data_IF_675841075348
#
_entry.id   IF_675841075348
#
_cell.length_a   1.000
_cell.length_b   1.000
_cell.length_c   1.000
_cell.angle_alpha   90.00
_cell.angle_beta   90.00
_cell.angle_gamma   90.00
#
_symmetry.space_group_name_H-M   'P 1'
#
loop_
_entity.id
_entity.type
_entity.pdbx_description
1 polymer ?
#
# COMPACT_ATOMS: atom_id res chain seq x y z
N UNK A 1 48.32 -4.13 -17.81
CA UNK A 1 46.69 -5.11 -18.78
C UNK A 1 47.63 -6.28 -18.96
N UNK A 2 47.42 -7.56 -18.69
CA UNK A 2 48.07 -8.86 -19.24
C UNK A 2 46.91 -9.50 -20.57
N UNK A 3 47.41 -9.27 -21.46
CA UNK A 3 46.71 -9.98 -22.67
C UNK A 3 46.97 -11.66 -22.26
N UNK A 4 45.81 -12.65 -22.49
CA UNK A 4 45.67 -13.66 -22.18
C UNK A 4 45.84 -14.39 -23.63
N UNK A 5 46.69 -14.98 -24.19
CA UNK A 5 46.26 -15.84 -25.37
C UNK A 5 45.61 -17.20 -24.94
N UNK A 6 44.16 -17.45 -25.74
CA UNK A 6 43.60 -18.78 -25.99
C UNK A 6 43.76 -19.38 -27.39
N UNK A 7 43.62 -21.13 -26.73
CA UNK A 7 44.49 -21.50 -28.04
C UNK A 7 43.35 -21.96 -29.38
N UNK A 8 42.10 -21.57 -28.70
CA UNK A 8 41.04 -21.82 -28.83
C UNK A 8 39.70 -21.55 -28.68
N UNK A 9 38.63 -20.52 -29.30
CA UNK A 9 37.54 -19.98 -29.08
C UNK A 9 36.35 -21.20 -28.44
N UNK A 10 36.87 -22.45 -28.15
CA UNK A 10 36.22 -23.46 -27.56
C UNK A 10 36.84 -23.50 -26.06
N UNK A 11 38.03 -23.27 -26.21
CA UNK A 11 38.71 -23.01 -24.54
C UNK A 11 37.90 -21.49 -24.06
N UNK A 12 37.49 -20.84 -24.34
CA UNK A 12 36.83 -19.45 -24.05
C UNK A 12 35.27 -19.90 -23.48
N UNK A 13 34.96 -20.64 -24.95
CA UNK A 13 33.30 -21.17 -24.25
C UNK A 13 33.06 -22.03 -23.42
N UNK A 14 34.35 -23.29 -22.88
CA UNK A 14 34.64 -23.77 -21.55
C UNK A 14 34.87 -22.93 -20.43
N UNK A 15 34.89 -22.32 -20.66
CA UNK A 15 35.20 -20.97 -19.44
C UNK A 15 33.80 -20.25 -18.93
N UNK A 16 33.29 -19.76 -20.46
CA UNK A 16 31.81 -19.02 -20.03
C UNK A 16 30.57 -20.73 -19.76
N UNK A 17 30.38 -21.44 -20.10
CA UNK A 17 29.77 -22.67 -19.71
C UNK A 17 30.26 -22.81 -18.21
N UNK A 18 31.46 -23.48 -17.93
CA UNK A 18 31.35 -23.13 -16.40
C UNK A 18 30.89 -22.37 -15.38
N UNK A 19 31.26 -21.07 -15.79
CA UNK A 19 30.72 -19.64 -14.83
C UNK A 19 29.39 -20.07 -14.85
N UNK A 20 28.78 -20.27 -15.81
CA UNK A 20 27.38 -20.65 -16.18
C UNK A 20 26.70 -21.79 -14.82
N UNK A 21 27.70 -22.24 -15.05
CA UNK A 21 27.54 -24.09 -14.05
C UNK A 21 27.25 -23.74 -12.45
N UNK A 22 28.72 -23.07 -12.49
CA UNK A 22 28.81 -22.34 -10.68
C UNK A 22 27.98 -21.61 -10.60
N UNK A 23 26.84 -20.68 -11.36
CA UNK A 23 25.92 -19.20 -11.08
C UNK A 23 24.36 -20.50 -10.15
N UNK A 24 24.56 -22.16 -11.12
CA UNK A 24 23.48 -22.57 -10.60
C UNK A 24 23.75 -23.21 -9.61
N UNK A 25 24.52 -23.48 -9.79
CA UNK A 25 25.29 -24.15 -8.26
C UNK A 25 24.62 -23.69 -7.67
N UNK A 26 25.50 -22.22 -6.94
CA UNK A 26 25.20 -21.47 -6.04
C UNK A 26 24.04 -21.16 -5.85
N UNK A 27 22.90 -21.22 -6.97
CA UNK A 27 21.28 -20.81 -6.62
C UNK A 27 20.98 -21.97 -6.27
N UNK A 28 21.19 -23.21 -6.47
CA UNK A 28 20.87 -24.04 -5.89
C UNK A 28 20.70 -24.37 -4.37
N UNK A 29 22.81 -24.09 -4.23
CA UNK A 29 23.14 -24.00 -2.84
C UNK A 29 22.12 -22.97 -1.33
N UNK A 30 21.81 -21.83 -2.05
CA UNK A 30 21.09 -20.89 -1.77
C UNK A 30 19.65 -21.41 -1.54
N UNK A 31 19.09 -21.73 -2.84
CA UNK A 31 17.47 -22.49 -2.63
C UNK A 31 17.55 -23.64 -0.97
N UNK A 32 18.59 -24.12 -0.47
CA UNK A 32 18.36 -25.37 0.55
C UNK A 32 18.44 -24.26 1.67
N UNK A 33 18.47 -23.09 1.97
CA UNK A 33 18.59 -22.18 2.99
C UNK A 33 17.14 -22.32 3.52
N UNK A 34 16.84 -21.84 4.66
CA UNK A 34 15.46 -22.08 5.32
C UNK A 34 14.91 -21.00 5.33
N UNK A 35 15.36 -19.52 4.63
CA UNK A 35 15.23 -18.17 4.58
C UNK A 35 14.81 -17.99 3.80
N UNK A 36 14.67 -18.79 2.46
CA UNK A 36 14.89 -18.79 1.15
C UNK A 36 13.49 -17.87 0.76
N UNK A 37 13.35 -16.71 0.01
CA UNK A 37 12.14 -15.96 0.02
C UNK A 37 12.13 -15.78 -1.92
N UNK A 38 11.48 -15.72 -2.26
CA UNK A 38 11.27 -15.37 -3.94
C UNK A 38 11.75 -14.17 -4.39
N UNK A 39 11.65 -13.22 -3.28
CA UNK A 39 12.63 -12.25 -3.53
C UNK A 39 13.81 -11.64 -3.86
N UNK A 40 14.33 -12.85 -2.42
CA UNK A 40 15.54 -13.14 -2.42
C UNK A 40 16.08 -13.86 -3.46
N UNK A 41 15.66 -14.84 -4.50
CA UNK A 41 16.02 -15.49 -5.03
C UNK A 41 16.15 -14.54 -6.21
N UNK A 42 15.29 -13.81 -6.85
CA UNK A 42 15.34 -13.15 -8.09
C UNK A 42 16.34 -12.00 -7.79
N UNK A 43 17.02 -11.58 -6.69
CA UNK A 43 18.06 -10.19 -6.96
C UNK A 43 19.10 -11.07 -6.67
N UNK A 44 19.27 -12.41 -5.87
CA UNK A 44 20.36 -13.27 -6.12
C UNK A 44 20.97 -13.62 -7.37
N UNK A 45 19.76 -14.21 -8.01
CA UNK A 45 19.80 -14.41 -9.25
C UNK A 45 20.28 -13.47 -10.39
N UNK A 46 19.63 -11.95 -10.49
CA UNK A 46 19.88 -10.75 -11.04
C UNK A 46 21.45 -10.54 -10.90
N UNK A 47 22.16 -10.31 -9.44
CA UNK A 47 23.49 -10.03 -9.40
C UNK A 47 24.08 -10.48 -9.63
N UNK A 48 24.12 -12.37 -9.42
CA UNK A 48 24.87 -13.46 -9.89
C UNK A 48 24.93 -13.49 -12.15
N UNK A 49 24.34 -13.03 -12.33
CA UNK A 49 23.76 -12.92 -13.82
C UNK A 49 24.72 -11.68 -13.76
N UNK A 50 24.72 -10.33 -13.37
CA UNK A 50 25.26 -9.31 -13.59
C UNK A 50 26.84 -9.28 -13.25
N UNK A 51 27.33 -10.25 -12.44
CA UNK A 51 28.46 -10.06 -12.25
C UNK A 51 29.57 -11.22 -12.86
N UNK A 52 28.61 -12.23 -13.99
CA UNK A 52 29.46 -12.70 -14.36
C UNK A 52 29.26 -12.30 -15.83
N UNK A 53 28.30 -11.33 -16.40
CA UNK A 53 28.53 -10.26 -17.65
C UNK A 53 30.13 -9.97 -17.51
N UNK A 54 29.81 -9.36 -16.18
CA UNK A 54 31.01 -8.25 -16.18
C UNK A 54 32.43 -9.49 -16.08
N UNK A 55 31.93 -10.20 -15.54
CA UNK A 55 33.75 -11.16 -15.67
C UNK A 55 33.49 -11.58 -17.22
N UNK A 56 32.87 -11.61 -17.93
CA UNK A 56 32.64 -12.45 -19.09
C UNK A 56 33.07 -11.36 -20.28
N UNK A 57 32.53 -9.73 -19.79
CA UNK A 57 33.25 -8.53 -20.52
C UNK A 57 34.40 -8.66 -20.72
N UNK A 58 35.00 -8.68 -18.93
CA UNK A 58 36.58 -8.78 -19.13
C UNK A 58 37.45 -9.52 -19.71
N UNK A 59 36.99 -10.67 -19.78
CA UNK A 59 37.80 -11.65 -20.47
C UNK A 59 37.85 -11.89 -21.74
N UNK A 60 36.17 -11.46 -22.16
CA UNK A 60 36.26 -11.20 -24.45
C UNK A 60 37.35 -10.45 -23.93
N UNK A 61 37.45 -9.35 -23.41
CA UNK A 61 38.38 -7.88 -24.24
C UNK A 61 39.46 -8.32 -23.45
N UNK A 62 39.83 -8.85 -22.93
CA UNK A 62 41.57 -9.20 -22.84
C UNK A 62 41.79 -10.72 -23.17
N UNK A 63 41.41 -11.22 -23.59
CA UNK A 63 41.81 -13.01 -24.63
C UNK A 63 41.60 -12.34 -26.15
N UNK A 64 42.85 -12.56 -26.47
CA UNK A 64 43.39 -12.83 -27.81
C UNK A 64 43.21 -14.44 -28.13
N UNK A 65 41.98 -14.89 -29.48
CA UNK A 65 41.99 -16.15 -29.66
C UNK A 65 43.00 -16.26 -30.82
N UNK A 66 43.74 -16.89 -30.76
CA UNK A 66 44.77 -16.92 -32.11
C UNK A 66 43.63 -17.37 -33.36
N UNK A 67 43.54 -16.35 -34.29
CA UNK A 67 42.40 -16.44 -35.84
C UNK A 67 41.61 -15.63 -36.11
N UNK A 68 41.48 -14.76 -34.84
CA UNK A 68 40.93 -13.44 -35.56
C UNK A 68 41.88 -12.67 -35.49
N UNK A 69 41.83 -12.34 -36.94
CA UNK A 69 42.59 -10.71 -37.49
C UNK A 69 41.42 -9.76 -37.62
N UNK A 70 41.74 -9.15 -36.84
CA UNK A 70 40.36 -7.72 -36.79
C UNK A 70 38.98 -8.09 -36.76
N UNK A 71 38.59 -6.88 -36.29
CA UNK A 71 37.45 -6.62 -35.74
C UNK A 71 36.06 -7.46 -34.97
N UNK A 72 36.64 -7.99 -33.77
CA UNK A 72 35.54 -8.18 -32.73
C UNK A 72 35.16 -6.95 -31.89
N UNK A 73 34.62 -6.08 -32.47
CA UNK A 73 34.18 -4.51 -32.07
C UNK A 73 33.11 -5.49 -30.31
N UNK A 74 33.06 -4.66 -29.37
CA UNK A 74 32.52 -4.62 -28.82
C UNK A 74 31.15 -4.59 -28.81
N UNK A 75 30.52 -5.87 -28.82
CA UNK A 75 28.94 -6.14 -28.96
C UNK A 75 28.30 -5.50 -27.80
N UNK A 76 27.73 -4.20 -28.05
CA UNK A 76 26.61 -3.23 -27.24
C UNK A 76 25.51 -4.37 -27.07
N UNK A 77 25.53 -5.04 -25.74
CA UNK A 77 24.07 -5.45 -25.64
C UNK A 77 23.19 -4.53 -25.56
N UNK A 78 22.48 -4.47 -26.47
CA UNK A 78 21.20 -3.56 -26.40
C UNK A 78 20.27 -3.61 -25.65
N UNK A 79 20.02 -2.90 -24.91
CA UNK A 79 18.79 -2.64 -23.35
C UNK A 79 17.76 -3.76 -24.43
N UNK A 80 17.61 -3.71 -25.63
CA UNK A 80 16.31 -4.35 -26.03
C UNK A 80 16.52 -6.06 -25.87
N UNK A 81 17.86 -6.51 -25.47
CA UNK A 81 17.96 -7.97 -24.99
C UNK A 81 17.71 -8.34 -23.80
N UNK A 82 17.77 -7.48 -22.59
CA UNK A 82 17.21 -7.34 -21.66
C UNK A 82 15.74 -7.45 -21.26
N UNK A 83 14.99 -6.97 -22.71
CA UNK A 83 13.36 -6.35 -21.98
C UNK A 83 13.06 -7.64 -22.12
N UNK A 84 12.58 -7.63 -20.70
CA UNK A 84 11.44 -8.52 -19.82
C UNK A 84 9.85 -8.60 -20.33
N UNK A 85 9.51 -9.11 -21.27
CA UNK A 85 8.40 -8.75 -21.63
C UNK A 85 7.05 -8.54 -20.74
N UNK A 86 7.10 -9.04 -19.81
CA UNK A 86 6.32 -8.77 -18.13
C UNK A 86 6.82 -7.30 -17.64
N UNK A 87 7.77 -6.60 -17.95
CA UNK A 87 8.11 -5.51 -17.42
C UNK A 87 7.45 -4.53 -19.17
N UNK A 88 7.47 -4.96 -20.22
CA UNK A 88 7.09 -3.85 -20.88
C UNK A 88 5.12 -3.76 -20.64
N UNK A 89 4.59 -5.03 -20.82
CA UNK A 89 3.57 -5.07 -20.28
C UNK A 89 3.20 -4.44 -19.06
N UNK A 90 3.66 -4.03 -17.89
CA UNK A 90 3.44 -3.30 -16.63
C UNK A 90 3.78 -1.81 -16.91
N UNK A 91 4.61 -1.75 -17.76
CA UNK A 91 5.03 0.00 -18.13
C UNK A 91 3.66 0.52 -18.85
N UNK A 92 3.46 -0.28 -19.36
CA UNK A 92 2.24 0.08 -20.43
C UNK A 92 0.65 0.09 -19.73
N UNK A 93 0.46 -0.75 -18.81
CA UNK A 93 -0.41 -1.28 -17.78
C UNK A 93 0.07 -0.05 -17.13
N UNK A 94 0.67 0.68 -16.36
CA UNK A 94 0.86 1.98 -15.38
C UNK A 94 0.57 2.91 -16.22
N UNK A 95 1.22 2.86 -17.32
CA UNK A 95 1.07 4.62 -18.21
C UNK A 95 -0.69 4.69 -18.21
N UNK A 96 -1.51 3.37 -18.96
CA UNK A 96 -2.73 3.50 -18.75
C UNK A 96 -3.40 4.05 -17.61
N UNK A 97 -3.21 3.45 -16.48
CA UNK A 97 -3.67 3.63 -15.09
C UNK A 97 -3.30 5.35 -14.81
N UNK A 98 -2.17 5.60 -15.08
CA UNK A 98 -1.72 7.35 -14.66
C UNK A 98 -2.27 8.48 -15.85
N UNK A 99 -2.96 7.61 -17.08
CA UNK A 99 -3.92 8.55 -17.93
C UNK A 99 -4.87 8.57 -17.68
N UNK A 100 -5.55 7.31 -17.08
CA UNK A 100 -7.26 7.41 -16.71
C UNK A 100 -6.81 8.21 -14.68
N UNK A 101 -5.94 8.42 -14.43
CA UNK A 101 -5.81 9.07 -13.36
C UNK A 101 -6.07 10.27 -13.34
N UNK A 102 -5.33 10.82 -14.05
CA UNK A 102 -5.29 12.12 -14.30
C UNK A 102 -6.87 12.70 -15.13
N UNK A 103 -6.87 11.59 -16.02
CA UNK A 103 -8.14 12.34 -16.63
C UNK A 103 -9.63 12.35 -15.33
N UNK A 104 -9.17 11.28 -14.22
CA UNK A 104 -10.66 11.07 -13.18
C UNK A 104 -10.05 13.02 -12.38
N UNK A 105 -9.18 13.06 -12.05
CA UNK A 105 -8.61 14.28 -11.64
C UNK A 105 -8.52 15.68 -11.85
N UNK A 106 -9.12 15.62 -13.85
CA UNK A 106 -9.41 16.79 -14.33
C UNK A 106 -10.65 16.53 -14.19
N UNK A 107 -11.24 15.61 -14.33
CA UNK A 107 -13.39 15.64 -14.76
C UNK A 107 -13.82 15.62 -13.88
N UNK A 108 -13.53 14.87 -12.37
CA UNK A 108 -14.47 14.15 -11.49
C UNK A 108 -14.72 15.65 -10.23
N UNK A 109 -13.89 16.24 -10.26
CA UNK A 109 -14.03 17.80 -9.53
C UNK A 109 -15.31 18.56 -9.89
N UNK A 110 -15.13 18.54 -10.77
CA UNK A 110 -16.06 19.56 -11.78
C UNK A 110 -17.22 19.21 -12.32
N UNK A 111 -17.88 17.76 -12.16
CA UNK A 111 -18.81 16.91 -12.49
C UNK A 111 -19.49 16.87 -10.95
N UNK A 112 -19.03 16.62 -9.71
CA UNK A 112 -19.20 16.62 -8.57
C UNK A 112 -19.63 17.68 -8.31
N UNK A 113 -19.11 19.44 -8.65
CA UNK A 113 -19.54 20.58 -8.13
C UNK A 113 -20.54 20.63 -9.43
N UNK A 114 -20.76 20.57 -10.26
CA UNK A 114 -22.17 20.36 -10.91
C UNK A 114 -23.45 19.46 -10.12
N UNK A 115 -23.36 18.40 -9.95
CA UNK A 115 -24.37 17.69 -9.46
C UNK A 115 -24.69 18.39 -7.78
N UNK A 116 -23.92 18.94 -7.40
CA UNK A 116 -23.84 19.31 -6.00
C UNK A 116 -24.80 20.93 -5.97
N UNK A 117 -24.18 21.72 -7.14
CA UNK A 117 -24.96 22.58 -7.73
C UNK A 117 -26.34 22.80 -8.14
N UNK A 118 -26.88 21.74 -8.80
CA UNK A 118 -27.99 21.72 -9.05
C UNK A 118 -29.33 20.40 -8.04
N UNK A 119 -28.44 20.14 -7.03
CA UNK A 119 -29.08 19.22 -6.10
C UNK A 119 -29.63 20.65 -4.53
N UNK A 120 -28.12 21.96 -5.13
CA UNK A 120 -28.87 22.98 -4.07
C UNK A 120 -29.39 24.08 -4.54
N UNK A 121 -29.73 24.29 -6.12
CA UNK A 121 -30.91 24.53 -6.77
C UNK A 121 -32.14 23.63 -6.75
N UNK A 122 -32.06 22.70 -6.58
CA UNK A 122 -33.56 22.15 -6.33
C UNK A 122 -34.09 22.01 -5.19
N UNK A 123 -33.18 22.00 -3.66
CA UNK A 123 -33.47 22.30 -2.56
C UNK A 123 -33.51 23.73 -2.45
N UNK A 124 -33.26 24.46 -2.60
CA UNK A 124 -33.35 26.33 -2.66
C UNK A 124 -35.07 26.49 -2.54
N UNK A 125 -35.50 27.11 -1.55
CA UNK A 125 -36.91 26.87 -1.43
C UNK A 125 -37.06 28.09 -2.56
N UNK A 126 -38.12 27.88 -3.46
CA UNK A 126 -38.34 29.19 -4.56
C UNK A 126 -38.85 30.10 -3.94
N UNK A 127 -37.68 31.03 -3.46
CA UNK A 127 -38.36 32.32 -3.40
C UNK A 127 -39.43 32.49 -4.42
N UNK A 128 -40.81 33.00 -3.95
CA UNK A 128 -41.80 33.13 -4.89
C UNK A 128 -41.59 34.05 -5.63
N UNK A 129 -40.88 33.79 -6.89
CA UNK A 129 -40.88 34.92 -8.11
C UNK A 129 -42.03 35.11 -8.03
N UNK A 130 -42.43 37.06 -7.65
CA UNK A 130 -43.47 37.69 -8.23
C UNK A 130 -43.98 37.53 -9.34
N UNK A 131 -44.96 36.90 -9.57
CA UNK A 131 -46.37 36.73 -10.25
C UNK A 131 -47.44 38.27 -10.34
N UNK A 132 -46.04 39.13 -11.64
CA UNK A 132 -47.23 40.28 -11.80
C UNK A 132 -48.16 39.71 -12.45
N UNK A 133 -49.64 39.59 -12.13
CA UNK A 133 -50.38 39.56 -13.14
C UNK A 133 -51.23 39.87 -12.19
N UNK A 134 -51.90 41.22 -12.57
CA UNK A 134 -53.51 41.65 -12.06
C UNK A 134 -54.61 40.55 -11.93
N UNK A 135 -55.34 40.41 -10.99
CA UNK A 135 -56.28 40.71 -10.80
C UNK A 135 -57.57 39.74 -9.36
N UNK A 136 -58.25 40.70 -8.82
CA UNK A 136 -58.96 40.74 -7.59
C UNK A 136 -58.50 39.44 -6.72
N UNK A 137 -58.55 40.79 -5.81
CA UNK A 137 -59.22 39.95 -4.07
C UNK A 137 -58.68 38.62 -3.86
N UNK A 138 -57.92 38.81 -2.70
CA UNK A 138 -57.40 37.48 -1.79
C UNK A 138 -57.15 38.47 -0.74
N UNK A 139 -58.02 37.99 0.21
CA UNK A 139 -57.91 38.35 1.66
C UNK A 139 -56.05 37.81 2.38
N UNK A 140 -55.23 39.09 3.46
CA UNK A 140 -54.22 38.57 3.99
C UNK A 140 -54.30 37.12 4.89
N UNK A 141 -53.90 36.47 3.93
CA UNK A 141 -53.58 35.06 4.77
C UNK A 141 -52.11 35.36 5.65
N UNK A 142 -52.35 35.84 6.76
CA UNK A 142 -51.09 35.76 7.32
C UNK A 142 -50.56 34.22 7.98
N UNK A 143 -50.04 33.53 6.90
CA UNK A 143 -49.01 32.42 7.42
C UNK A 143 -48.93 32.54 9.13
N UNK A 144 -49.84 31.97 9.41
CA UNK A 144 -50.04 31.69 11.24
C UNK A 144 -48.82 30.28 10.75
N UNK A 145 -47.81 31.00 11.43
CA UNK A 145 -46.43 29.76 12.31
C UNK A 145 -46.93 29.43 12.81
N UNK A 146 -46.93 27.78 13.52
CA UNK A 146 -48.03 27.31 14.50
C UNK A 146 -47.24 27.27 15.43
N UNK A 147 -46.98 27.98 16.29
CA UNK A 147 -46.40 28.16 17.28
C UNK A 147 -45.80 26.99 18.01
N UNK A 148 -46.74 26.21 18.06
CA UNK A 148 -46.49 24.70 18.91
C UNK A 148 -45.77 24.30 18.03
N UNK A 149 -45.64 24.23 16.43
CA UNK A 149 -44.58 23.59 15.99
C UNK A 149 -43.43 23.95 16.35
N UNK A 150 -43.04 25.70 15.98
CA UNK A 150 -41.47 26.12 16.51
C UNK A 150 -41.24 25.99 18.14
N UNK A 151 -42.23 25.84 19.06
CA UNK A 151 -41.51 25.68 20.28
C UNK A 151 -41.18 23.68 20.18
N UNK A 152 -41.63 23.39 19.75
CA UNK A 152 -41.62 21.83 19.54
C UNK A 152 -39.92 21.66 19.24
N UNK A 153 -39.47 22.21 18.16
CA UNK A 153 -38.45 22.29 17.30
C UNK A 153 -37.13 23.30 18.09
N UNK A 154 -37.77 24.03 19.10
CA UNK A 154 -37.00 24.67 19.63
C UNK A 154 -36.40 23.93 21.19
N UNK A 155 -37.44 23.28 21.61
CA UNK A 155 -37.39 22.20 22.88
C UNK A 155 -36.29 20.92 22.20
N UNK A 156 -36.49 20.18 20.90
CA UNK A 156 -35.44 19.48 20.16
C UNK A 156 -33.95 20.20 19.66
N UNK A 157 -33.59 21.07 19.84
CA UNK A 157 -32.66 21.70 19.33
C UNK A 157 -32.10 22.45 20.64
N UNK A 158 -32.52 22.70 21.57
CA UNK A 158 -32.07 23.03 23.15
C UNK A 158 -31.68 21.63 23.89
N UNK A 159 -32.73 20.20 23.78
CA UNK A 159 -32.22 19.33 23.94
C UNK A 159 -31.20 18.78 23.35
N UNK A 160 -30.89 18.64 22.18
CA UNK A 160 -29.53 18.41 21.09
C UNK A 160 -28.47 19.22 21.58
N UNK A 161 -28.41 20.40 21.75
CA UNK A 161 -27.47 21.29 22.60
C UNK A 161 -26.86 20.91 23.70
N UNK A 162 -27.69 20.46 24.33
CA UNK A 162 -27.39 20.17 26.20
C UNK A 162 -26.62 18.61 25.72
N UNK A 163 -26.92 18.04 25.06
CA UNK A 163 -26.15 16.52 24.81
C UNK A 163 -24.91 17.08 24.03
N UNK A 164 -24.74 18.13 22.98
CA UNK A 164 -23.46 18.16 22.49
C UNK A 164 -21.86 18.39 23.56
N UNK A 165 -22.24 19.02 24.83
CA UNK A 165 -20.81 18.92 25.30
C UNK A 165 -20.37 17.47 25.89
N UNK A 166 -21.32 16.91 25.92
CA UNK A 166 -20.96 15.58 26.71
C UNK A 166 -20.56 14.78 25.43
N UNK A 167 -21.36 14.83 24.16
CA UNK A 167 -20.84 13.53 23.21
C UNK A 167 -19.17 14.39 22.57
N UNK A 168 -18.71 15.94 22.83
CA UNK A 168 -17.48 16.15 22.32
C UNK A 168 -16.35 15.47 23.91
N UNK A 169 -16.88 15.79 24.98
CA UNK A 169 -15.91 14.85 26.37
C UNK A 169 -15.87 13.35 25.72
N UNK A 170 -16.99 13.01 25.13
CA UNK A 170 -16.62 11.10 25.11
C UNK A 170 -15.71 10.85 23.74
N UNK A 171 -16.37 12.03 22.88
CA UNK A 171 -15.01 11.85 21.89
C UNK A 171 -13.82 12.54 22.14
N UNK A 172 -13.74 13.12 22.91
CA UNK A 172 -12.12 13.60 23.20
C UNK A 172 -11.61 12.49 24.40
N UNK A 173 -12.48 11.96 25.00
CA UNK A 173 -11.56 10.88 25.66
C UNK A 173 -11.29 9.02 24.69
N UNK A 174 -12.26 9.61 24.36
CA UNK A 174 -12.25 8.19 22.98
C UNK A 174 -10.71 8.67 22.37
N UNK A 175 -10.56 9.89 21.68
CA UNK A 175 -9.43 10.24 20.84
C UNK A 175 -7.84 10.45 21.94
N UNK A 176 -8.39 10.36 23.19
CA UNK A 176 -7.13 10.66 23.87
C UNK A 176 -6.53 9.28 24.76
N UNK A 177 -7.70 8.21 24.46
CA UNK A 177 -7.33 6.48 24.41
C UNK A 177 -6.77 5.98 23.14
N UNK A 178 -7.30 6.07 22.18
CA UNK A 178 -6.72 5.88 21.20
C UNK A 178 -4.97 6.41 20.84
N UNK A 179 -5.10 7.93 21.03
CA UNK A 179 -3.42 8.06 21.44
C UNK A 179 -2.33 7.53 21.87
N UNK A 180 -2.95 7.02 23.33
CA UNK A 180 -2.22 6.02 24.29
C UNK A 180 -2.21 4.85 23.47
N UNK A 181 -2.96 4.66 23.09
CA UNK A 181 -3.33 2.95 22.63
C UNK A 181 -1.99 2.81 21.68
N UNK A 182 -1.76 3.75 20.70
CA UNK A 182 -1.23 4.27 19.35
C UNK A 182 0.11 4.12 20.05
N UNK A 183 0.63 5.18 21.00
CA UNK A 183 1.99 5.19 21.47
C UNK A 183 2.39 3.94 22.39
N UNK A 184 1.45 3.29 22.71
CA UNK A 184 1.76 1.78 23.51
C UNK A 184 2.22 0.75 22.67
N UNK A 185 1.63 0.96 21.13
CA UNK A 185 1.93 -0.04 19.94
C UNK A 185 3.13 0.11 19.22
N UNK A 186 3.21 1.49 19.13
CA UNK A 186 4.74 1.63 18.90
C UNK A 186 5.82 1.98 19.70
N UNK A 187 5.63 2.02 20.77
CA UNK A 187 6.78 1.69 21.72
C UNK A 187 6.84 -0.17 21.77
N UNK A 188 5.92 -0.72 21.52
CA UNK A 188 5.76 -2.46 21.38
C UNK A 188 6.20 -2.81 20.47
N UNK A 189 6.53 -2.26 18.95
CA UNK A 189 6.86 -2.65 17.57
C UNK A 189 8.29 -1.55 17.66
N UNK A 190 8.88 -0.94 18.65
CA UNK A 190 10.48 -0.27 18.41
C UNK A 190 10.94 -1.80 19.36
N UNK A 191 10.27 -2.12 20.58
CA UNK A 191 10.86 -2.84 21.08
C UNK A 191 11.33 -4.03 21.43
N UNK A 192 10.18 -4.45 20.47
CA UNK A 192 9.85 -6.07 19.54
C UNK A 192 11.38 -6.03 18.78
N UNK A 193 12.19 -7.42 18.86
CA UNK A 193 13.22 -7.60 18.39
C UNK A 193 12.13 -8.04 16.76
N UNK A 194 13.33 -7.44 15.09
CA UNK A 194 12.44 -7.89 14.33
C UNK A 194 11.97 -9.04 13.98
N UNK A 195 11.16 -9.39 13.32
CA UNK A 195 10.31 -10.81 12.99
C UNK A 195 9.31 -11.57 13.91
N UNK A 196 8.92 -10.43 14.85
CA UNK A 196 8.05 -11.02 15.63
C UNK A 196 6.62 -11.33 15.76
N UNK A 197 5.97 -10.15 14.64
CA UNK A 197 4.79 -10.09 13.88
C UNK A 197 5.26 -11.00 12.90
N UNK A 198 5.90 -11.65 12.14
CA UNK A 198 5.83 -12.34 11.36
C UNK A 198 5.38 -13.74 11.77
N UNK A 199 6.16 -13.99 12.74
CA UNK A 199 5.96 -15.40 13.68
C UNK A 199 5.03 -15.51 14.12
N UNK A 200 4.35 -14.48 14.54
CA UNK A 200 2.98 -14.50 15.38
C UNK A 200 1.89 -14.81 14.05
N UNK A 201 1.79 -14.48 13.18
CA UNK A 201 0.95 -14.49 11.23
C UNK A 201 0.94 -15.85 11.24
N UNK A 202 2.25 -16.45 11.24
CA UNK A 202 2.71 -17.55 10.47
C UNK A 202 2.92 -18.82 11.46
N UNK A 203 2.11 -18.54 12.70
CA UNK A 203 1.51 -19.65 13.53
C UNK A 203 0.72 -20.43 13.14
N UNK A 204 0.98 -21.83 12.67
CA UNK A 204 -0.38 -22.82 12.03
C UNK A 204 -1.20 -22.81 13.14
N UNK A 205 -2.37 -22.65 12.64
CA UNK A 205 -3.60 -22.22 13.11
C UNK A 205 -3.91 -23.67 14.10
N UNK A 206 -3.17 -24.68 14.29
CA UNK A 206 -3.51 -25.82 14.74
C UNK A 206 -3.05 -26.59 15.92
N UNK A 207 -1.82 -26.28 16.38
CA UNK A 207 -1.34 -26.32 17.61
C UNK A 207 -1.97 -26.29 18.96
N UNK A 208 -2.06 -26.91 19.99
CA UNK A 208 -2.31 -26.47 21.51
C UNK A 208 -1.40 -25.50 21.40
N UNK A 209 -1.51 -24.31 22.58
CA UNK A 209 -1.04 -23.91 23.20
C UNK A 209 0.47 -23.57 23.30
N UNK A 210 1.13 -22.92 22.81
CA UNK A 210 2.51 -22.48 22.44
C UNK A 210 3.07 -22.64 24.11
N UNK A 211 3.97 -23.88 24.20
CA UNK A 211 4.21 -24.06 25.58
C UNK A 211 5.21 -22.77 26.18
N UNK A 212 4.54 -22.35 27.03
CA UNK A 212 5.25 -21.35 27.72
C UNK A 212 6.57 -21.44 28.41
N UNK A 213 7.54 -21.51 27.09
CA UNK A 213 8.83 -21.41 28.02
C UNK A 213 9.29 -20.17 28.83
N UNK A 214 9.01 -20.17 29.82
CA UNK A 214 9.48 -19.33 30.47
C UNK A 214 9.76 -18.16 29.93
N UNK A 215 8.38 -17.20 30.18
CA UNK A 215 8.19 -15.95 29.89
C UNK A 215 8.26 -15.29 31.13
N UNK A 216 7.99 -14.35 31.71
CA UNK A 216 8.16 -14.00 33.02
C UNK A 216 6.61 -13.46 33.33
N UNK A 217 6.09 -14.30 34.84
CA UNK A 217 4.44 -13.72 34.74
C UNK A 217 4.21 -12.59 35.04
N UNK A 218 3.75 -11.42 33.90
CA UNK A 218 3.77 -10.41 33.73
C UNK A 218 3.26 -9.55 32.73
N UNK A 219 2.54 -9.74 32.31
CA UNK A 219 1.85 -8.62 30.93
C UNK A 219 0.90 -9.30 30.59
N UNK A 220 0.22 -11.05 29.71
CA UNK A 220 0.57 -11.09 29.07
C UNK A 220 -1.56 -11.51 28.97
N UNK A 221 -1.74 -12.24 30.27
CA UNK A 221 -2.93 -12.52 30.63
C UNK A 221 -3.77 -11.99 30.82
N UNK A 222 -3.41 -11.08 32.49
CA UNK A 222 -3.96 -9.70 32.86
C UNK A 222 -5.20 -8.58 31.60
N UNK A 223 -3.87 -8.30 30.39
CA UNK A 223 -4.27 -7.31 29.52
C UNK A 223 -5.11 -7.91 27.94
N UNK A 224 -4.70 -9.42 28.10
CA UNK A 224 -5.87 -10.06 27.18
C UNK A 224 -7.47 -10.36 28.02
N UNK A 225 -7.40 -10.64 29.16
CA UNK A 225 -8.63 -10.42 29.85
C UNK A 225 -9.52 -9.06 29.97
N UNK A 226 -8.34 -7.87 30.75
CA UNK A 226 -9.36 -6.42 30.61
C UNK A 226 -9.68 -6.36 28.82
N UNK A 227 -8.86 -6.54 27.92
CA UNK A 227 -9.55 -6.13 26.60
C UNK A 227 -10.63 -6.44 26.24
N UNK A 228 -10.62 -8.17 26.03
CA UNK A 228 -11.94 -8.78 26.76
C UNK A 228 -12.85 -8.48 27.52
N UNK A 229 -13.12 -7.75 28.81
CA UNK A 229 -14.20 -7.25 29.37
C UNK A 229 -14.40 -6.04 28.90
N UNK A 230 -13.27 -5.07 28.25
CA UNK A 230 -13.63 -3.32 27.84
C UNK A 230 -14.36 -3.57 26.37
N UNK A 231 -14.25 -4.88 25.54
CA UNK A 231 -14.50 -4.62 24.49
C UNK A 231 -16.08 -5.49 24.32
N UNK A 232 -16.51 -5.49 25.52
CA UNK A 232 -18.45 -6.01 25.53
C UNK A 232 -19.09 -5.00 24.82
N UNK A 233 -19.50 -5.40 23.97
CA UNK A 233 -20.76 -4.35 23.21
C UNK A 233 -22.03 -4.00 24.70
N UNK A 234 -21.90 -2.86 24.46
CA UNK A 234 -23.00 -2.48 25.19
C UNK A 234 -24.38 -3.00 24.58
N UNK A 235 -25.55 -3.38 25.66
CA UNK A 235 -26.93 -3.96 25.48
C UNK A 235 -27.47 -2.65 25.02
N UNK A 236 -27.97 -2.82 24.05
CA UNK A 236 -28.65 -1.90 23.08
C UNK A 236 -30.38 -1.69 23.51
N UNK A 237 -31.16 -1.05 24.57
CA UNK A 237 -32.63 -1.43 25.27
C UNK A 237 -33.30 -0.42 24.14
#
# INVERSE_FOLDING_TARGET
MVKVRVRSREELAKIEEKLCEAVLETLDAAKRDPGWDQARAKALKRHLYAMTERVLGSVRANVLCEGDGAEAGARKVSESEIADPELDALEAEVAELSARVAEQRATVPGEVAKNYAERLMELRPVESAEVEDDDAGSSGAEARVDGEAMEALRKELDANLAQMPELQARLQEALSKLGRLMGELDLQRQRAPPGTIERAINAPAGGDTPATGELAPGGDVATRRRLAHELQPIPIK
#
